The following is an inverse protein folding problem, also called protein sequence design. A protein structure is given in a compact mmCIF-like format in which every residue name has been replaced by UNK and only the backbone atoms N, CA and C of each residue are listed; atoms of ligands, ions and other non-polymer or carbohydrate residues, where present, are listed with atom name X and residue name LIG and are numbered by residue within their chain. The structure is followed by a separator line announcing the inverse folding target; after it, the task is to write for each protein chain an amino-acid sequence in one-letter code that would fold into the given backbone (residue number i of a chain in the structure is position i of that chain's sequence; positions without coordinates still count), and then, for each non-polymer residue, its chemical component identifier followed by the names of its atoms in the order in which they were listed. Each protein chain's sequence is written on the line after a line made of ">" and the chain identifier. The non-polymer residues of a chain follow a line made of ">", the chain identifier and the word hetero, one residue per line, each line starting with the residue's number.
data_IF_347371087791
#
_entry.id   IF_347371087791
#
_cell.length_a   1.000
_cell.length_b   1.000
_cell.length_c   1.000
_cell.angle_alpha   90.00
_cell.angle_beta   90.00
_cell.angle_gamma   90.00
#
_symmetry.space_group_name_H-M   'P 1'
#
loop_
_entity.id
_entity.type
_entity.pdbx_description
1 polymer ?
#
# COMPACT_ATOMS: atom_id res chain seq x y z
N UNK A 1 11.82 0.31 23.93
CA UNK A 1 11.30 -1.17 25.02
C UNK A 1 10.83 -2.47 24.23
N UNK A 2 10.85 -3.54 24.61
CA UNK A 2 10.66 -4.53 23.11
C UNK A 2 9.54 -4.30 22.58
N UNK A 3 7.96 -4.22 23.43
CA UNK A 3 6.83 -3.85 23.39
C UNK A 3 6.91 -2.71 22.06
N UNK A 4 7.65 -1.88 22.23
CA UNK A 4 7.12 -0.81 20.84
C UNK A 4 8.18 -1.35 19.62
N UNK A 5 8.85 -2.65 19.44
CA UNK A 5 9.80 -2.83 18.41
C UNK A 5 8.91 -3.55 17.54
N UNK A 6 8.14 -4.85 18.79
CA UNK A 6 7.32 -5.30 18.19
C UNK A 6 5.82 -5.14 17.23
N UNK A 7 5.40 -3.96 18.12
CA UNK A 7 4.19 -3.39 17.29
C UNK A 7 4.31 -2.79 16.38
N UNK A 8 5.68 -1.97 16.11
CA UNK A 8 6.45 -1.67 14.92
C UNK A 8 6.26 -2.34 13.71
N UNK A 9 6.94 -3.67 14.24
CA UNK A 9 7.09 -5.10 13.35
C UNK A 9 5.97 -5.23 12.48
N UNK A 10 4.19 -5.43 13.71
CA UNK A 10 3.08 -6.17 13.39
C UNK A 10 2.61 -4.95 12.33
N UNK A 11 2.82 -3.85 12.69
CA UNK A 11 1.87 -2.86 11.46
C UNK A 11 2.68 -2.80 10.40
N UNK A 12 4.09 -2.86 10.36
CA UNK A 12 4.90 -2.75 9.13
C UNK A 12 4.18 -3.83 8.03
N UNK A 13 4.08 -5.21 8.62
CA UNK A 13 3.33 -6.32 8.22
C UNK A 13 2.07 -6.07 8.29
N UNK A 14 1.19 -5.59 8.52
CA UNK A 14 -0.23 -5.28 8.20
C UNK A 14 -0.37 -4.15 7.27
N UNK A 15 0.39 -3.42 6.99
CA UNK A 15 0.88 -2.24 6.14
C UNK A 15 0.88 -3.25 4.75
N UNK A 16 1.73 -3.82 5.00
CA UNK A 16 2.49 -4.16 3.90
C UNK A 16 1.25 -5.46 3.43
N UNK A 17 0.51 -6.23 3.74
CA UNK A 17 -0.19 -7.20 3.34
C UNK A 17 -1.71 -6.56 3.24
N UNK A 18 -2.39 -5.36 3.78
CA UNK A 18 -3.24 -4.59 2.97
C UNK A 18 -2.65 -4.16 0.95
N UNK A 19 -1.66 -3.50 1.36
CA UNK A 19 -1.18 -3.15 -0.23
C UNK A 19 -0.60 -4.11 -1.16
N UNK A 20 -0.87 -5.28 -0.61
CA UNK A 20 -0.48 -6.79 -1.51
C UNK A 20 -1.75 -7.06 -1.76
N UNK A 21 -3.38 -7.04 -0.70
CA UNK A 21 -4.28 -7.49 -1.31
C UNK A 21 -5.09 -6.57 -1.80
N UNK A 22 -4.47 -5.37 -2.45
CA UNK A 22 -4.60 -4.15 -3.19
C UNK A 22 -6.16 -3.29 -2.13
N UNK A 23 -5.92 -3.42 -1.16
CA UNK A 23 -6.73 -2.77 -0.63
C UNK A 23 -6.44 -1.31 0.30
N UNK A 24 -5.16 -1.23 0.01
CA UNK A 24 -4.15 0.43 0.14
C UNK A 24 -3.53 0.35 -0.95
N UNK A 25 -2.81 1.90 -0.85
CA UNK A 25 -1.74 2.76 -2.00
C UNK A 25 -0.63 2.26 -0.99
N UNK A 26 0.36 1.87 -1.80
CA UNK A 26 1.62 2.56 -1.63
C UNK A 26 1.95 3.81 -1.60
N UNK A 27 2.27 4.78 -0.42
CA UNK A 27 2.44 5.92 0.25
C UNK A 27 4.01 6.15 -0.27
N UNK A 28 4.64 6.32 -1.04
CA UNK A 28 6.26 6.49 -1.60
C UNK A 28 6.81 7.47 -0.35
N UNK A 29 6.07 9.01 -0.43
CA UNK A 29 6.19 9.97 0.68
C UNK A 29 6.97 9.52 1.95
N UNK A 30 6.52 8.75 2.53
CA UNK A 30 6.47 8.34 4.25
C UNK A 30 7.06 7.10 4.20
N UNK A 31 7.18 5.68 3.43
CA UNK A 31 7.69 5.02 3.56
C UNK A 31 8.32 4.35 1.96
N UNK A 32 9.71 3.90 1.95
CA UNK A 32 10.43 3.43 0.62
C UNK A 32 10.98 2.54 0.70
N UNK A 33 10.30 1.75 1.82
CA UNK A 33 10.88 0.32 2.00
C UNK A 33 10.27 -0.91 0.60
N UNK A 34 11.00 -1.61 -0.16
CA UNK A 34 11.46 -2.60 -1.52
C UNK A 34 10.01 -3.87 -0.91
N UNK A 35 9.66 -3.91 0.33
CA UNK A 35 8.41 -4.47 1.08
C UNK A 35 7.37 -4.17 0.36
N UNK A 36 6.68 -3.00 0.55
CA UNK A 36 5.94 -2.38 0.26
C UNK A 36 5.66 -1.92 -1.04
N UNK A 37 6.59 -1.58 -1.95
CA UNK A 37 7.07 -1.41 -3.52
C UNK A 37 6.52 -2.83 -4.30
N UNK A 38 7.47 -4.14 -3.74
CA UNK A 38 6.83 -5.38 -4.43
C UNK A 38 5.32 -5.84 -4.05
N UNK A 39 4.66 -5.72 -2.68
CA UNK A 39 3.78 -5.57 -2.77
C UNK A 39 2.44 -4.89 -3.22
N UNK A 40 2.80 -3.75 -4.05
CA UNK A 40 1.54 -2.33 -4.55
C UNK A 40 2.15 -3.47 -6.11
N UNK A 41 3.18 -3.31 -6.16
CA UNK A 41 3.64 -4.29 -7.89
C UNK A 41 2.76 -5.85 -7.96
N UNK A 42 2.72 -6.29 -7.36
CA UNK A 42 2.14 -7.84 -7.04
C UNK A 42 0.98 -7.35 -7.18
N UNK A 43 0.35 -6.61 -6.86
CA UNK A 43 -0.97 -6.45 -7.08
C UNK A 43 -1.69 -5.70 -7.93
N UNK A 44 -0.73 -4.81 -8.39
CA UNK A 44 -1.09 -4.33 -9.38
C UNK A 44 -1.46 -5.47 -10.68
N UNK A 45 0.08 -6.20 -11.01
CA UNK A 45 -0.11 -7.42 -11.95
C UNK A 45 -0.98 -8.13 -11.79
N UNK A 46 -1.54 -8.64 -10.79
CA UNK A 46 -2.38 -9.63 -10.56
C UNK A 46 -3.23 -8.75 -10.31
N UNK A 47 -4.41 -7.61 -11.31
CA UNK A 47 -5.24 -6.85 -10.96
C UNK A 47 -6.29 -7.35 -9.54
N UNK A 48 -5.73 -6.86 -8.67
CA UNK A 48 -6.50 -7.31 -7.02
C UNK A 48 -6.65 -6.22 -6.65
N UNK A 49 -7.86 -6.54 -5.90
CA UNK A 49 -8.70 -4.99 -5.19
C UNK A 49 -8.72 -4.01 -5.72
N UNK A 50 -8.38 -2.92 -5.44
CA UNK A 50 -8.12 -1.55 -6.27
C UNK A 50 -7.62 -1.69 -7.86
N UNK A 51 -6.76 -2.19 -7.42
CA UNK A 51 -6.17 -2.92 -9.33
C UNK A 51 -6.72 -3.65 -10.09
N UNK A 52 -8.14 -4.18 -9.99
CA UNK A 52 -8.97 -4.47 -10.92
C UNK A 52 -9.77 -3.29 -11.58
N UNK A 53 -9.84 -1.99 -11.17
CA UNK A 53 -10.40 -1.00 -11.88
C UNK A 53 -9.77 -1.09 -13.06
N UNK A 54 -9.70 -0.40 -14.56
CA UNK A 54 -9.02 -0.23 -15.20
C UNK A 54 -8.25 1.10 -15.37
N UNK A 55 -8.72 2.46 -14.04
CA UNK A 55 -7.91 3.97 -14.19
C UNK A 55 -8.45 3.81 -12.47
N UNK A 56 -7.57 2.86 -11.64
CA UNK A 56 -7.57 3.29 -9.98
C UNK A 56 -7.02 4.79 -10.21
N UNK A 57 -7.93 5.79 -9.28
CA UNK A 57 -7.41 6.92 -8.86
C UNK A 57 -6.56 7.08 -7.44
N UNK A 58 -5.44 7.26 -7.29
CA UNK A 58 -4.64 7.39 -6.12
C UNK A 58 -5.28 8.75 -5.29
N UNK A 59 -5.65 7.96 -3.81
CA UNK A 59 -5.90 8.87 -2.92
C UNK A 59 -6.03 10.67 -2.82
N UNK A 60 -4.25 10.36 -3.03
CA UNK A 60 -3.80 12.26 -3.39
C UNK A 60 -4.12 12.74 -4.68
N UNK A 61 -4.80 12.59 -5.79
CA UNK A 61 -4.61 12.64 -6.62
C UNK A 61 -6.20 13.16 -6.69
N UNK A 62 -6.93 12.29 -6.02
CA UNK A 62 -8.54 12.33 -5.94
C UNK A 62 -8.88 13.50 -5.14
N UNK A 63 -7.54 13.60 -3.71
CA UNK A 63 -7.75 14.56 -2.66
C UNK A 63 -7.23 16.31 -3.59
N UNK A 64 -6.74 15.86 -5.06
CA UNK A 64 -6.33 17.10 -5.87
C UNK A 64 -7.30 17.09 -6.84
N UNK A 65 -8.59 16.94 -6.78
CA UNK A 65 -9.07 17.06 -7.98
C UNK A 65 -9.03 16.05 -8.98
N UNK A 66 -8.05 15.13 -9.52
CA UNK A 66 -8.06 14.68 -10.65
C UNK A 66 -9.49 13.71 -10.56
N UNK A 67 -10.21 13.49 -11.74
CA UNK A 67 -11.40 12.68 -11.84
C UNK A 67 -10.68 12.25 -13.18
#
# INVERSE_FOLDING_TARGET
>A
DMAGRLANFSLKFINTMMVRMGMAWWYRRYDKTEGLENAERYAKENKIGLWADKNPIAPWDWRKGKR
#
